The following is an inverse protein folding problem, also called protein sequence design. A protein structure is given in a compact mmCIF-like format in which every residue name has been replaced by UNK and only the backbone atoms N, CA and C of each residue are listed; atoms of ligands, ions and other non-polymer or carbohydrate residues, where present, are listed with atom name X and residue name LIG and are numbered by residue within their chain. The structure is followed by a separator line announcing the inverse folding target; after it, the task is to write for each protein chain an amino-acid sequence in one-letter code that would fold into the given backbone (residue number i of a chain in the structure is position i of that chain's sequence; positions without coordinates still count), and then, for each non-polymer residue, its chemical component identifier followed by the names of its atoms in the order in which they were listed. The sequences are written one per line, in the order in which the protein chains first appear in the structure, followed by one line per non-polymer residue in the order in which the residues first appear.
data_IF_100371386402
#
_entry.id   IF_100371386402
#
_cell.length_a   1.000
_cell.length_b   1.000
_cell.length_c   1.000
_cell.angle_alpha   90.00
_cell.angle_beta   90.00
_cell.angle_gamma   90.00
#
_symmetry.space_group_name_H-M   'P 1'
#
loop_
_entity.id
_entity.type
_entity.pdbx_description
1 polymer ?
#
# COMPACT_ATOMS: atom_id res chain seq x y z
N UNK A 1 6.99 52.72 55.92
CA UNK A 1 5.41 53.03 55.38
C UNK A 1 5.44 52.92 54.02
N UNK A 2 6.54 53.52 53.18
CA UNK A 2 6.13 52.86 51.79
C UNK A 2 6.15 51.60 51.21
N UNK A 3 7.22 51.04 51.63
CA UNK A 3 7.15 49.39 51.33
C UNK A 3 6.01 48.70 51.55
N UNK A 4 5.28 48.91 52.86
CA UNK A 4 4.08 48.50 53.39
C UNK A 4 2.47 49.06 52.47
N UNK A 5 2.56 50.15 52.18
CA UNK A 5 1.54 50.67 51.19
C UNK A 5 1.52 49.73 49.35
N UNK A 6 2.86 49.68 49.20
CA UNK A 6 3.28 48.86 47.90
C UNK A 6 2.73 47.99 48.06
N UNK A 7 2.89 46.88 49.00
CA UNK A 7 2.76 45.91 48.97
C UNK A 7 1.47 45.41 49.35
N UNK A 8 0.46 46.00 49.79
CA UNK A 8 -1.24 45.96 49.93
C UNK A 8 -1.59 46.56 48.66
N UNK A 9 -0.84 47.38 48.03
CA UNK A 9 -1.80 48.25 46.85
C UNK A 9 -1.51 46.87 46.16
N UNK A 10 0.03 46.25 45.68
CA UNK A 10 0.19 45.21 44.67
C UNK A 10 -0.83 44.15 44.72
N UNK A 11 -0.81 43.69 46.23
CA UNK A 11 -1.89 42.16 46.76
C UNK A 11 -3.29 42.57 46.00
N UNK A 12 -3.82 44.01 46.44
CA UNK A 12 -5.07 44.56 46.11
C UNK A 12 -5.70 44.38 44.49
N UNK A 13 -4.68 44.83 43.89
CA UNK A 13 -4.64 44.95 42.23
C UNK A 13 -4.30 43.63 41.84
N UNK A 14 -3.44 42.58 42.31
CA UNK A 14 -3.57 41.08 41.96
C UNK A 14 -4.75 40.29 42.14
N UNK A 15 -5.59 40.52 43.64
CA UNK A 15 -6.76 40.55 43.76
C UNK A 15 -7.93 40.40 42.74
N UNK A 16 -7.53 42.02 41.85
CA UNK A 16 -8.84 42.35 41.41
C UNK A 16 -8.48 41.55 40.12
N UNK A 17 -7.52 41.81 39.53
CA UNK A 17 -7.05 41.14 38.20
C UNK A 17 -7.47 39.37 38.30
N UNK A 18 -7.68 38.41 39.12
CA UNK A 18 -8.12 37.41 39.01
C UNK A 18 -9.93 37.28 39.08
N UNK A 19 -10.14 38.06 39.81
CA UNK A 19 -11.53 38.43 40.49
C UNK A 19 -12.59 38.39 38.88
N UNK A 20 -12.02 39.09 38.23
CA UNK A 20 -12.80 39.51 36.95
C UNK A 20 -12.58 38.57 35.74
N UNK A 21 -13.67 38.42 35.06
CA UNK A 21 -13.44 37.91 33.72
C UNK A 21 -13.19 38.97 32.76
N UNK A 22 -11.60 38.64 31.88
CA UNK A 22 -11.57 39.47 31.16
C UNK A 22 -12.10 39.55 29.81
N UNK A 23 -12.02 40.53 29.07
CA UNK A 23 -12.19 40.27 26.96
C UNK A 23 -11.58 39.51 26.72
N UNK A 24 -12.27 38.54 25.80
CA UNK A 24 -11.40 37.79 24.69
C UNK A 24 -11.04 38.35 23.85
N UNK A 25 -9.99 38.70 23.58
CA UNK A 25 -8.80 38.97 22.47
C UNK A 25 -8.06 39.50 22.71
N UNK A 26 -6.90 39.38 21.18
CA UNK A 26 -5.49 39.73 21.34
C UNK A 26 -5.17 41.07 22.04
N UNK A 27 -5.69 42.19 22.20
CA UNK A 27 -5.45 43.17 23.13
C UNK A 27 -5.51 43.30 24.39
N UNK A 28 -6.34 42.57 24.95
CA UNK A 28 -6.84 42.55 26.21
C UNK A 28 -6.16 41.12 27.00
N UNK A 29 -5.78 40.17 26.21
CA UNK A 29 -4.22 39.07 26.32
C UNK A 29 -2.99 39.77 26.87
N UNK A 30 -2.81 40.76 25.58
CA UNK A 30 -1.65 41.54 25.61
C UNK A 30 -1.45 42.56 27.26
N UNK A 31 -2.38 43.47 27.30
CA UNK A 31 -2.82 44.00 28.29
C UNK A 31 -2.68 43.81 29.94
N UNK A 32 -3.23 42.01 29.49
CA UNK A 32 -3.49 41.13 31.46
C UNK A 32 -2.24 40.78 31.34
N UNK A 33 -1.52 40.08 30.29
CA UNK A 33 0.00 39.83 30.70
C UNK A 33 0.83 41.05 30.67
N UNK A 34 0.82 41.54 30.47
CA UNK A 34 1.66 43.24 30.69
C UNK A 34 1.48 43.52 32.13
N UNK A 35 0.07 43.93 32.41
CA UNK A 35 -0.18 43.75 33.91
C UNK A 35 -0.01 43.13 35.08
N UNK A 36 0.24 41.72 34.70
CA UNK A 36 0.40 40.32 35.60
C UNK A 36 1.88 40.24 35.79
N UNK A 37 3.15 40.79 34.64
CA UNK A 37 4.01 40.80 34.48
C UNK A 37 4.53 41.32 35.63
N UNK A 38 4.27 42.98 35.79
CA UNK A 38 4.43 44.36 36.88
C UNK A 38 4.13 43.54 38.42
N UNK A 39 3.42 42.36 38.55
CA UNK A 39 2.74 42.25 39.41
C UNK A 39 3.07 41.10 40.40
N UNK A 40 4.35 40.82 39.58
CA UNK A 40 5.41 39.38 39.81
C UNK A 40 4.43 37.68 39.12
N UNK A 41 4.26 37.88 37.73
CA UNK A 41 3.55 36.75 37.10
C UNK A 41 4.92 35.21 37.75
N UNK A 42 3.89 34.05 37.99
CA UNK A 42 4.78 32.95 37.96
C UNK A 42 5.60 32.33 36.92
N UNK A 43 6.18 31.68 36.61
CA UNK A 43 6.95 31.12 35.86
C UNK A 43 6.30 30.32 34.40
N UNK A 44 4.91 29.11 35.16
CA UNK A 44 3.92 28.71 34.65
C UNK A 44 2.94 29.67 33.87
N UNK A 45 2.58 30.44 34.91
CA UNK A 45 1.67 31.61 33.89
C UNK A 45 2.15 32.36 32.84
N UNK A 46 3.27 32.58 32.54
CA UNK A 46 4.64 33.13 31.88
C UNK A 46 4.68 32.22 30.50
N UNK A 47 4.20 30.88 30.71
CA UNK A 47 4.54 29.94 29.98
C UNK A 47 3.11 29.48 29.73
N UNK A 48 1.86 30.08 30.18
CA UNK A 48 0.73 29.74 29.96
C UNK A 48 0.03 30.74 28.69
N UNK A 49 0.64 31.87 28.83
CA UNK A 49 0.92 33.30 27.90
C UNK A 49 1.03 32.97 26.89
N UNK A 50 2.54 32.61 26.84
CA UNK A 50 3.15 32.38 25.58
C UNK A 50 2.28 31.47 24.85
N UNK A 51 1.88 30.19 25.24
CA UNK A 51 0.90 29.24 24.55
C UNK A 51 -0.07 29.99 24.08
N UNK A 52 -0.35 30.69 24.76
CA UNK A 52 -1.98 31.15 24.22
C UNK A 52 -1.45 31.87 23.24
N UNK A 53 -0.52 32.98 23.21
CA UNK A 53 -0.08 33.81 22.40
C UNK A 53 0.22 33.99 21.24
N UNK A 54 0.85 31.81 21.34
CA UNK A 54 0.99 31.50 19.82
C UNK A 54 -0.04 30.59 19.15
N UNK A 55 -0.54 30.40 19.54
CA UNK A 55 -1.92 29.61 19.63
C UNK A 55 -3.27 30.17 19.38
N UNK A 56 -3.62 30.73 19.86
CA UNK A 56 -5.42 31.81 19.89
C UNK A 56 -5.26 32.31 18.61
N UNK A 57 -4.21 33.26 18.09
CA UNK A 57 -4.44 34.16 16.96
C UNK A 57 -4.60 33.43 15.64
N UNK A 58 -3.97 31.77 15.46
CA UNK A 58 -4.20 31.07 14.29
C UNK A 58 -5.88 30.25 14.64
N UNK A 59 -6.91 30.32 15.59
CA UNK A 59 -8.08 29.49 15.96
C UNK A 59 -9.11 30.29 14.61
N UNK A 60 -9.97 29.84 14.45
CA UNK A 60 -11.25 30.57 13.62
C UNK A 60 -11.68 32.18 14.27
N UNK A 61 -12.58 32.61 13.78
CA UNK A 61 -12.87 33.63 14.44
C UNK A 61 -14.05 33.48 14.65
N UNK A 62 -14.87 32.28 14.96
CA UNK A 62 -16.23 32.25 14.97
C UNK A 62 -15.75 31.25 16.77
N UNK A 63 -14.87 30.69 16.87
CA UNK A 63 -14.19 30.36 17.79
C UNK A 63 -13.90 31.14 18.91
N UNK A 64 -13.09 31.72 18.23
CA UNK A 64 -12.70 33.51 18.89
C UNK A 64 -13.48 34.48 19.45
N UNK A 65 -14.61 34.48 18.62
CA UNK A 65 -15.72 35.44 18.96
C UNK A 65 -16.96 34.45 20.04
N UNK A 66 -16.60 33.93 20.46
CA UNK A 66 -17.54 32.38 21.23
C UNK A 66 -16.68 31.60 22.52
N UNK A 67 -15.99 32.20 22.67
CA UNK A 67 -14.86 31.41 23.47
C UNK A 67 -14.77 32.06 25.44
N UNK A 68 -14.90 30.79 26.17
CA UNK A 68 -14.06 30.77 27.80
C UNK A 68 -12.75 30.44 27.59
N UNK A 69 -11.93 31.20 27.91
CA UNK A 69 -10.60 31.04 28.03
C UNK A 69 -9.59 30.85 29.41
N UNK A 70 -9.63 30.16 30.55
CA UNK A 70 -9.14 29.99 31.73
C UNK A 70 -7.30 29.47 31.42
N UNK A 71 -6.76 30.16 32.25
CA UNK A 71 -5.45 30.17 32.44
C UNK A 71 -5.24 29.84 33.71
N UNK A 72 -4.51 28.63 34.12
CA UNK A 72 -3.99 28.33 35.16
C UNK A 72 -2.35 28.49 35.73
N UNK A 73 -1.91 29.33 36.60
CA UNK A 73 -0.28 28.92 37.01
C UNK A 73 -0.02 27.82 37.76
N UNK A 74 1.60 27.93 37.81
CA UNK A 74 1.86 26.89 38.83
C UNK A 74 1.69 27.20 40.43
N UNK A 75 0.93 28.41 40.69
CA UNK A 75 0.60 29.22 41.85
C UNK A 75 -0.71 28.68 42.23
N UNK A 76 -1.16 27.98 40.99
CA UNK A 76 -2.32 27.69 41.01
C UNK A 76 -3.35 28.66 41.07
N UNK A 77 -3.46 29.34 40.83
CA UNK A 77 -3.83 30.79 40.16
C UNK A 77 -4.24 31.01 39.01
N UNK A 78 -5.69 31.60 38.84
CA UNK A 78 -6.54 31.27 37.71
C UNK A 78 -7.14 32.52 36.60
N UNK A 79 -6.94 33.03 35.97
CA UNK A 79 -7.25 34.36 34.72
C UNK A 79 -8.11 33.40 33.97
N UNK A 80 -9.26 34.38 33.88
CA UNK A 80 -10.54 33.65 32.98
C UNK A 80 -10.42 34.97 32.08
N UNK A 81 -10.66 34.58 30.76
CA UNK A 81 -11.36 35.60 29.70
C UNK A 81 -12.53 34.75 29.18
N UNK A 82 -13.75 35.55 28.22
CA UNK A 82 -14.46 35.66 27.94
C UNK A 82 -15.11 36.36 26.41
N UNK A 83 -15.86 35.89 25.49
CA UNK A 83 -16.27 36.57 24.77
C UNK A 83 -17.71 35.10 23.94
N UNK A 84 -18.29 36.48 23.52
CA UNK A 84 -19.94 35.57 23.21
C UNK A 84 -20.16 35.16 24.29
N UNK A 85 -21.39 33.78 23.80
CA UNK A 85 -21.96 33.31 24.98
C UNK A 85 -21.16 32.02 24.95
N UNK A 86 -19.76 31.56 25.18
CA UNK A 86 -18.39 31.22 25.92
C UNK A 86 -19.08 29.88 25.19
N UNK A 87 -19.32 29.27 24.30
CA UNK A 87 -19.83 27.75 24.11
C UNK A 87 -18.34 27.23 23.98
N UNK A 88 -17.33 27.72 23.04
CA UNK A 88 -16.00 26.66 23.27
C UNK A 88 -15.16 27.21 24.58
N UNK A 89 -14.47 26.15 25.00
CA UNK A 89 -13.85 26.32 26.31
C UNK A 89 -12.22 25.70 25.70
N UNK A 90 -11.77 26.90 26.39
CA UNK A 90 -9.77 27.22 26.02
C UNK A 90 -8.78 26.96 27.49
N UNK A 91 -8.18 26.02 27.59
CA UNK A 91 -7.38 25.83 28.83
C UNK A 91 -6.13 25.42 28.25
N UNK A 92 -4.99 26.37 29.07
CA UNK A 92 -3.74 26.27 29.51
C UNK A 92 -3.41 25.98 30.92
N UNK A 93 -2.77 24.82 31.80
CA UNK A 93 -2.30 24.81 32.77
C UNK A 93 -1.35 24.50 33.39
N UNK A 94 -0.89 25.01 34.40
CA UNK A 94 0.55 24.11 34.89
C UNK A 94 0.79 22.75 35.12
N UNK A 95 1.57 22.24 34.30
CA UNK A 95 2.32 20.98 34.24
C UNK A 95 2.75 20.46 32.28
N UNK A 96 1.15 21.08 32.35
CA UNK A 96 1.48 20.27 30.72
C UNK A 96 1.60 21.26 29.10
N UNK A 97 0.55 23.00 30.12
CA UNK A 97 1.11 23.81 28.96
C UNK A 97 0.34 24.07 27.91
N UNK A 98 -0.42 22.90 27.76
CA UNK A 98 -0.92 22.65 26.22
C UNK A 98 -2.42 23.78 26.02
N UNK A 99 -2.27 24.00 24.70
CA UNK A 99 -3.58 24.65 24.46
C UNK A 99 -4.22 23.93 24.15
N UNK A 100 -5.65 23.50 24.87
CA UNK A 100 -6.80 22.40 24.68
C UNK A 100 -7.67 23.47 24.62
N UNK A 101 -8.53 23.43 23.41
CA UNK A 101 -9.62 23.50 22.92
C UNK A 101 -10.82 22.39 22.97
N UNK A 102 -11.90 22.56 23.39
CA UNK A 102 -13.11 21.51 23.61
C UNK A 102 -14.23 22.45 23.19
N UNK A 103 -14.61 21.63 22.01
CA UNK A 103 -15.87 22.17 20.93
C UNK A 103 -17.06 22.43 21.85
N UNK A 104 -17.91 22.50 21.64
CA UNK A 104 -19.54 22.51 22.04
C UNK A 104 -20.27 20.97 21.58
N UNK A 105 -19.70 20.91 20.54
CA UNK A 105 -20.04 19.12 19.42
C UNK A 105 -19.11 18.83 18.55
N UNK A 106 -19.77 17.93 18.41
CA UNK A 106 -18.78 16.62 17.68
C UNK A 106 -18.39 18.00 16.04
N UNK A 107 -19.40 18.36 15.36
CA UNK A 107 -20.01 18.70 14.59
C UNK A 107 -19.24 20.06 14.33
N UNK A 108 -19.00 21.02 15.63
CA UNK A 108 -17.97 22.10 15.81
C UNK A 108 -16.66 21.79 15.72
N UNK A 109 -16.42 20.85 16.32
CA UNK A 109 -15.20 20.19 16.02
C UNK A 109 -14.41 19.57 15.25
N UNK A 110 -15.13 19.17 14.34
CA UNK A 110 -15.30 19.15 13.20
C UNK A 110 -15.03 20.04 11.92
N UNK A 111 -15.55 20.90 12.04
CA UNK A 111 -15.40 22.34 11.42
C UNK A 111 -13.65 23.10 11.81
N UNK A 112 -13.52 22.95 13.08
CA UNK A 112 -12.72 22.90 13.64
C UNK A 112 -11.20 22.50 13.03
N UNK A 113 -11.38 21.38 13.39
CA UNK A 113 -10.11 20.81 12.95
C UNK A 113 -9.90 20.78 11.01
N UNK A 114 -11.34 20.85 10.37
CA UNK A 114 -10.73 21.67 8.75
C UNK A 114 -10.21 22.79 8.57
N UNK A 115 -10.92 23.83 9.16
CA UNK A 115 -10.07 25.23 9.20
C UNK A 115 -8.67 24.81 9.55
N UNK A 116 -8.20 24.24 10.61
CA UNK A 116 -6.62 24.22 10.77
C UNK A 116 -5.97 23.12 10.14
N UNK A 117 -4.68 23.46 9.70
CA UNK A 117 -3.84 22.18 9.43
C UNK A 117 -3.43 21.98 10.33
N UNK A 118 -3.78 20.49 10.18
CA UNK A 118 -3.44 19.85 12.23
C UNK A 118 -2.29 19.10 11.94
N UNK A 119 -0.95 19.15 13.06
CA UNK A 119 -0.06 18.57 12.98
C UNK A 119 0.22 17.23 12.34
N UNK A 120 0.77 16.54 12.06
CA UNK A 120 0.85 15.17 11.75
C UNK A 120 2.38 14.57 12.68
N UNK A 121 1.69 13.51 13.51
CA UNK A 121 2.00 12.64 14.03
C UNK A 121 1.27 11.18 14.47
N UNK A 122 1.90 10.09 14.58
CA UNK A 122 1.20 8.76 15.32
C UNK A 122 0.09 9.79 16.68
N UNK A 123 0.67 10.59 17.22
CA UNK A 123 -0.15 10.96 18.57
C UNK A 123 -0.63 12.16 18.34
N UNK A 124 -0.62 13.11 17.22
CA UNK A 124 -1.57 13.77 17.08
C UNK A 124 -3.19 13.02 16.24
N UNK A 125 -2.80 12.00 15.48
CA UNK A 125 -3.85 11.29 14.75
C UNK A 125 -4.59 10.52 15.75
N UNK A 126 -3.75 10.04 16.85
CA UNK A 126 -4.83 9.21 17.83
C UNK A 126 -5.46 10.43 18.86
N UNK A 127 -4.66 11.18 19.04
CA UNK A 127 -5.60 12.38 19.99
C UNK A 127 -6.75 12.82 19.09
N UNK A 128 -7.04 12.84 18.33
CA UNK A 128 -7.77 13.13 17.18
C UNK A 128 -9.14 12.76 17.15
N UNK A 129 -8.35 10.83 16.92
CA UNK A 129 -9.52 9.99 17.28
C UNK A 129 -10.19 10.03 18.73
N UNK A 130 -9.48 10.27 19.84
CA UNK A 130 -9.95 10.24 21.05
C UNK A 130 -10.99 11.10 21.41
N UNK A 131 -10.17 12.42 21.04
CA UNK A 131 -11.59 13.68 21.12
C UNK A 131 -12.53 13.67 20.30
N UNK A 132 -12.71 12.71 19.29
CA UNK A 132 -13.82 12.59 18.51
C UNK A 132 -14.80 11.76 19.61
N UNK A 133 -14.04 10.50 20.49
CA UNK A 133 -14.84 9.46 21.22
C UNK A 133 -15.17 10.00 22.06
N UNK A 134 -14.76 11.24 22.26
CA UNK A 134 -15.39 12.08 24.23
C UNK A 134 -16.49 12.79 23.20
N UNK A 135 -17.71 12.82 22.09
CA UNK A 135 -18.79 13.36 21.56
C UNK A 135 -19.63 12.08 21.26
N UNK A 136 -19.15 10.63 21.60
CA UNK A 136 -19.65 9.37 21.25
C UNK A 136 -18.98 8.15 20.33
N UNK A 137 -19.54 6.80 20.41
CA UNK A 137 -19.01 6.59 19.25
C UNK A 137 -18.35 6.76 17.74
N UNK A 138 -17.19 6.01 17.42
CA UNK A 138 -17.02 6.43 15.66
C UNK A 138 -18.15 5.58 15.14
N UNK A 139 -18.17 6.35 14.07
CA UNK A 139 -18.86 5.56 12.62
C UNK A 139 -18.11 4.46 12.51
N UNK A 140 -18.49 3.60 11.52
CA UNK A 140 -18.13 2.12 11.13
C UNK A 140 -16.69 3.18 10.04
N UNK A 141 -16.76 4.33 9.52
CA UNK A 141 -15.81 4.21 8.00
C UNK A 141 -14.75 5.62 8.91
N UNK A 142 -15.46 6.40 9.92
CA UNK A 142 -14.10 6.99 10.67
C UNK A 142 -13.21 6.59 11.71
N UNK A 143 -13.60 5.00 12.10
CA UNK A 143 -13.00 4.15 12.97
C UNK A 143 -12.02 3.72 11.91
N UNK A 144 -12.61 3.17 10.97
CA UNK A 144 -11.94 2.01 9.90
C UNK A 144 -11.31 2.96 9.17
N UNK A 145 -11.00 4.02 8.73
CA UNK A 145 -9.54 5.12 8.10
C UNK A 145 -8.63 5.62 9.30
N UNK A 146 -9.28 5.90 10.70
CA UNK A 146 -8.27 5.94 11.82
C UNK A 146 -7.33 4.63 11.91
N UNK A 147 -7.95 3.47 11.95
CA UNK A 147 -7.30 2.06 12.23
C UNK A 147 -6.37 2.20 11.16
N UNK A 148 -6.63 2.41 9.80
CA UNK A 148 -5.85 2.34 8.72
C UNK A 148 -4.66 3.32 9.03
N UNK A 149 -4.86 4.25 8.75
CA UNK A 149 -4.39 5.24 9.00
C UNK A 149 -3.25 5.25 9.66
N UNK A 150 -3.13 4.51 10.71
CA UNK A 150 -2.61 4.64 12.40
C UNK A 150 -1.54 3.38 11.87
N UNK A 151 -2.47 2.40 11.29
CA UNK A 151 -1.43 1.24 10.88
C UNK A 151 -0.56 1.19 9.82
N UNK A 152 -0.37 1.65 8.48
CA UNK A 152 0.15 1.91 7.70
C UNK A 152 1.16 3.38 7.81
N UNK A 153 0.88 4.24 8.58
CA UNK A 153 1.80 5.62 8.75
C UNK A 153 2.41 5.31 9.50
N UNK A 154 2.63 5.00 10.48
CA UNK A 154 3.59 4.06 12.37
C UNK A 154 4.51 3.41 11.55
N UNK A 155 4.28 2.59 10.56
CA UNK A 155 5.50 1.67 10.09
C UNK A 155 6.04 2.34 9.16
N UNK A 156 6.06 4.11 8.65
CA UNK A 156 7.04 4.37 7.52
C UNK A 156 8.17 4.74 8.05
N UNK A 157 9.51 5.09 7.61
CA UNK A 157 10.62 5.35 7.50
C UNK A 157 10.48 7.16 8.68
N UNK A 158 11.40 7.14 9.33
CA UNK A 158 11.27 8.84 10.06
C UNK A 158 11.94 9.74 8.75
N UNK A 159 12.41 9.73 8.14
CA UNK A 159 11.77 10.82 6.92
C UNK A 159 11.15 10.95 6.17
N UNK A 160 10.44 9.96 5.87
CA UNK A 160 8.86 10.11 5.64
C UNK A 160 7.85 10.74 6.67
N UNK A 161 7.55 10.38 7.57
CA UNK A 161 7.13 11.20 8.89
C UNK A 161 6.98 12.12 8.89
N UNK A 162 8.70 12.52 9.13
CA UNK A 162 8.57 14.05 8.74
C UNK A 162 8.75 15.15 7.91
N UNK A 163 7.80 14.28 6.95
CA UNK A 163 7.55 15.54 5.34
C UNK A 163 6.63 14.90 4.49
N UNK A 164 5.72 14.74 5.51
CA UNK A 164 4.62 14.21 5.24
C UNK A 164 2.90 14.94 4.82
N UNK A 165 2.37 14.55 4.23
CA UNK A 165 0.52 14.81 4.47
C UNK A 165 -0.35 13.87 4.31
N UNK A 166 -0.91 13.36 5.40
CA UNK A 166 -1.89 12.69 4.76
C UNK A 166 -3.64 13.16 5.24
N UNK A 167 -4.65 13.07 4.17
CA UNK A 167 -5.42 13.45 3.93
C UNK A 167 -6.46 12.43 4.34
N UNK A 168 -7.55 12.44 5.18
CA UNK A 168 -8.63 11.29 5.56
C UNK A 168 -10.06 11.92 5.32
N UNK A 169 -10.60 11.63 4.52
CA UNK A 169 -11.86 11.63 3.72
C UNK A 169 -12.78 10.70 4.17
N UNK A 170 -13.48 10.62 4.23
CA UNK A 170 -14.98 9.72 4.82
C UNK A 170 -16.21 10.81 5.18
N UNK A 171 -17.58 10.52 4.63
CA UNK A 171 -18.85 11.05 4.32
C UNK A 171 -19.14 11.30 5.88
N UNK A 172 -19.58 12.27 6.37
CA UNK A 172 -19.99 13.33 7.44
C UNK A 172 -21.00 13.57 7.14
N UNK A 173 -22.21 13.03 7.74
CA UNK A 173 -23.80 13.60 7.02
C UNK A 173 -24.26 14.07 5.52
N UNK A 174 -24.06 12.75 5.03
CA UNK A 174 -23.86 13.23 3.37
C UNK A 174 -23.27 13.81 2.80
N UNK A 175 -21.68 14.67 3.23
CA UNK A 175 -20.97 15.53 2.48
C UNK A 175 -19.70 14.41 2.66
N UNK A 176 -18.79 14.20 2.18
CA UNK A 176 -17.38 14.05 1.63
C UNK A 176 -16.73 15.30 2.51
N UNK A 177 -15.94 14.42 3.38
CA UNK A 177 -15.35 15.60 4.19
C UNK A 177 -13.82 15.00 4.39
N UNK A 178 -13.07 16.09 4.07
CA UNK A 178 -11.42 16.54 4.05
C UNK A 178 -10.53 16.74 5.37
N UNK A 179 -10.02 15.96 5.88
CA UNK A 179 -9.61 16.40 7.18
C UNK A 179 -7.90 16.09 6.69
N UNK A 180 -6.59 17.49 6.90
CA UNK A 180 -5.66 17.59 6.49
C UNK A 180 -4.79 17.82 7.63
N UNK A 181 -3.74 16.50 7.88
CA UNK A 181 -2.83 16.90 8.65
C UNK A 181 -1.17 16.60 7.71
N UNK A 182 -0.31 17.36 8.07
CA UNK A 182 0.81 17.89 7.31
C UNK A 182 1.89 17.71 8.63
N UNK A 183 3.22 17.12 8.03
CA UNK A 183 4.38 17.32 8.82
C UNK A 183 5.47 17.93 7.57
N UNK A 184 6.66 18.32 8.47
CA UNK A 184 7.24 18.94 6.97
C UNK A 184 6.75 20.20 5.95
N UNK A 185 6.90 19.72 4.91
CA UNK A 185 6.51 20.53 3.78
C UNK A 185 5.25 19.48 3.00
N UNK A 186 5.05 18.19 3.48
CA UNK A 186 4.20 17.52 3.44
C UNK A 186 4.20 17.10 1.99
N UNK A 187 5.32 16.73 1.13
CA UNK A 187 6.12 16.38 -0.15
C UNK A 187 5.42 14.40 -0.05
N UNK A 188 5.31 14.08 0.84
CA UNK A 188 4.68 12.49 0.82
C UNK A 188 3.25 12.84 1.12
N UNK A 189 2.38 12.40 0.45
CA UNK A 189 1.01 12.44 0.23
C UNK A 189 0.66 11.07 0.18
N UNK A 190 -0.42 10.81 1.52
CA UNK A 190 -0.89 9.85 1.68
C UNK A 190 -2.57 10.13 1.83
N UNK A 191 -3.55 9.51 0.81
CA UNK A 191 -4.96 9.62 1.38
C UNK A 191 -5.76 8.46 1.89
N UNK A 192 -6.24 8.37 2.88
CA UNK A 192 -7.45 7.30 3.22
C UNK A 192 -8.58 7.66 3.16
N UNK A 193 -9.55 6.97 2.13
CA UNK A 193 -10.64 7.24 1.66
C UNK A 193 -12.00 6.33 2.12
N UNK A 194 -12.51 6.56 2.43
CA UNK A 194 -14.15 5.39 2.89
C UNK A 194 -14.88 5.47 1.68
N UNK A 195 -14.70 4.79 0.85
CA UNK A 195 -15.71 4.41 -0.47
C UNK A 195 -15.56 2.55 -0.61
N UNK A 196 -17.30 2.86 -0.78
CA UNK A 196 -17.89 1.44 -1.28
C UNK A 196 -18.19 0.16 0.06
N UNK A 197 -18.23 0.47 0.61
CA UNK A 197 -18.03 0.51 2.14
C UNK A 197 -16.88 -0.19 3.21
N UNK A 198 -16.01 -0.12 2.89
CA UNK A 198 -14.22 0.41 3.34
C UNK A 198 -13.46 1.65 3.21
N UNK A 199 -12.37 1.37 4.00
CA UNK A 199 -11.57 2.72 3.58
C UNK A 199 -10.29 1.94 2.81
N UNK A 200 -10.01 2.84 2.16
CA UNK A 200 -8.66 2.71 1.07
C UNK A 200 -7.62 3.47 1.41
N UNK A 201 -6.66 2.96 1.17
CA UNK A 201 -5.37 3.97 1.06
C UNK A 201 -4.41 4.27 -0.15
N UNK A 202 -4.12 4.96 -0.51
CA UNK A 202 -3.91 5.61 -1.51
C UNK A 202 -2.15 6.19 -0.89
N UNK A 203 -1.09 6.50 -1.27
CA UNK A 203 0.34 6.91 -1.44
C UNK A 203 0.70 7.45 -2.76
N UNK A 204 0.93 8.58 -2.65
CA UNK A 204 1.63 9.49 -4.04
C UNK A 204 2.95 10.14 -3.59
N UNK A 205 4.24 10.07 -4.37
CA UNK A 205 5.63 10.43 -4.39
C UNK A 205 5.23 10.92 -5.32
N UNK A 206 6.03 12.33 -5.65
CA UNK A 206 6.08 13.33 -6.88
C UNK A 206 6.97 13.99 -6.61
N UNK A 207 8.05 14.03 -7.45
CA UNK A 207 9.47 14.96 -7.25
C UNK A 207 8.97 16.34 -7.59
N UNK A 208 9.77 17.21 -7.55
CA UNK A 208 10.00 18.83 -7.48
C UNK A 208 9.63 19.17 -8.90
N UNK A 209 9.67 18.34 -10.08
CA UNK A 209 9.67 18.43 -11.34
C UNK A 209 8.25 17.68 -11.75
N UNK A 210 7.22 17.63 -10.65
CA UNK A 210 6.24 17.10 -11.60
C UNK A 210 5.98 16.00 -11.90
N UNK A 211 7.00 14.89 -11.72
CA UNK A 211 7.43 13.67 -12.50
C UNK A 211 7.14 12.90 -11.05
N UNK A 212 5.82 11.86 -11.42
CA UNK A 212 5.36 10.51 -11.07
C UNK A 212 6.43 9.60 -10.52
N UNK A 213 7.21 9.34 -9.52
CA UNK A 213 8.55 8.65 -8.73
C UNK A 213 7.79 7.75 -8.54
N UNK A 214 6.15 7.24 -7.57
CA UNK A 214 5.92 6.44 -6.94
C UNK A 214 4.65 6.68 -6.84
N UNK A 215 3.75 6.02 -7.03
CA UNK A 215 2.12 5.96 -6.03
C UNK A 215 1.77 4.44 -6.48
N UNK A 216 1.04 4.16 -5.36
CA UNK A 216 0.53 3.01 -4.66
C UNK A 216 -0.42 2.93 -3.65
N UNK A 217 -1.71 2.38 -4.41
CA UNK A 217 -2.52 2.10 -3.22
C UNK A 217 -3.23 0.67 -3.03
N UNK A 218 -3.91 0.65 -1.34
CA UNK A 218 -4.37 -1.01 -1.60
C UNK A 218 -5.97 -0.74 -1.73
N UNK A 219 -6.52 -2.04 -3.07
CA UNK A 219 -7.62 -2.15 -3.40
C UNK A 219 -8.14 -3.22 -2.24
N UNK A 220 -9.10 -3.68 -2.39
CA UNK A 220 -9.66 -5.28 -1.81
C UNK A 220 -10.55 -5.90 -3.38
N UNK A 221 -10.94 -5.01 -4.51
CA UNK A 221 -11.25 -5.66 -5.72
C UNK A 221 -10.49 -5.10 -6.76
N UNK A 222 -10.34 -6.28 -7.81
CA UNK A 222 -9.90 -5.59 -9.08
C UNK A 222 -10.81 -5.23 -10.08
N UNK A 223 -11.42 -4.23 -10.25
CA UNK A 223 -12.30 -3.97 -11.39
C UNK A 223 -11.67 -2.69 -12.00
N UNK A 224 -12.57 -2.99 -13.20
CA UNK A 224 -12.56 -2.46 -14.26
C UNK A 224 -13.23 -0.44 -13.34
N UNK A 225 -14.58 -0.43 -12.72
CA UNK A 225 -14.84 0.60 -11.71
C UNK A 225 -13.52 1.47 -11.43
N UNK A 226 -12.50 0.37 -10.30
CA UNK A 226 -11.60 0.64 -9.51
C UNK A 226 -10.20 1.22 -9.89
N UNK A 227 -9.82 0.67 -11.38
CA UNK A 227 -9.05 0.95 -12.06
C UNK A 227 -9.00 2.16 -13.09
N UNK A 228 -10.23 2.61 -13.05
CA UNK A 228 -10.66 4.11 -13.81
C UNK A 228 -10.91 4.64 -12.56
N UNK A 229 -11.17 5.04 -11.31
CA UNK A 229 -10.79 6.12 -10.74
C UNK A 229 -9.52 6.26 -10.46
N UNK A 230 -8.69 5.40 -10.21
CA UNK A 230 -7.36 5.29 -10.32
C UNK A 230 -6.37 5.92 -11.79
N UNK A 231 -6.82 5.82 -12.49
CA UNK A 231 -6.70 6.21 -14.03
C UNK A 231 -6.94 8.10 -13.88
N UNK A 232 -8.25 8.29 -13.01
CA UNK A 232 -8.82 9.53 -13.44
C UNK A 232 -8.00 10.23 -12.33
N UNK A 233 -7.78 9.47 -11.53
CA UNK A 233 -7.17 10.42 -10.11
C UNK A 233 -6.07 10.93 -10.80
N UNK A 234 -5.10 9.85 -11.75
CA UNK A 234 -3.72 10.22 -11.74
C UNK A 234 -3.95 11.54 -13.15
N UNK A 235 -4.83 11.67 -13.89
CA UNK A 235 -5.39 12.17 -14.81
C UNK A 235 -5.56 13.90 -14.04
N UNK A 236 -6.30 14.00 -13.01
CA UNK A 236 -6.53 14.58 -12.41
C UNK A 236 -4.86 16.05 -11.60
N UNK A 237 -4.01 14.98 -11.32
CA UNK A 237 -2.91 15.65 -11.01
C UNK A 237 -1.94 15.87 -12.00
N UNK A 238 -2.53 15.68 -13.40
CA UNK A 238 -1.45 15.90 -14.54
C UNK A 238 -0.43 14.98 -14.13
N UNK A 239 -0.65 13.69 -13.80
CA UNK A 239 0.46 12.51 -13.46
C UNK A 239 0.21 11.42 -14.40
N UNK A 240 -0.68 11.72 -15.45
CA UNK A 240 -1.03 10.36 -16.06
C UNK A 240 -0.40 10.41 -17.48
N UNK A 241 0.70 9.67 -17.86
CA UNK A 241 1.41 9.96 -18.69
C UNK A 241 0.79 8.90 -20.03
N UNK A 242 1.04 8.93 -21.37
CA UNK A 242 0.36 8.32 -22.73
C UNK A 242 0.85 6.73 -22.16
N UNK A 243 2.04 6.46 -21.92
CA UNK A 243 2.50 5.30 -21.01
C UNK A 243 1.73 4.74 -20.21
N UNK A 244 1.52 5.53 -19.17
CA UNK A 244 0.52 5.00 -17.72
C UNK A 244 -0.50 4.62 -18.84
N UNK A 245 -1.21 5.31 -19.81
CA UNK A 245 -2.57 5.64 -20.14
C UNK A 245 -2.36 4.28 -21.29
N UNK A 246 -1.84 4.12 -21.44
CA UNK A 246 -1.44 2.62 -22.26
C UNK A 246 -1.69 1.31 -21.62
N UNK A 247 -0.58 1.34 -20.44
CA UNK A 247 -0.91 0.52 -19.69
C UNK A 247 -2.22 -0.05 -19.26
N UNK A 248 -2.89 1.03 -18.55
CA UNK A 248 -4.09 0.64 -18.09
C UNK A 248 -5.34 0.34 -19.05
N UNK A 249 -5.14 0.71 -20.11
CA UNK A 249 -6.04 0.29 -20.99
C UNK A 249 -5.92 -1.21 -21.61
N UNK A 250 -4.60 -1.94 -21.40
CA UNK A 250 -4.33 -3.08 -22.22
C UNK A 250 -4.43 -4.04 -20.48
N UNK A 251 -4.90 -3.30 -19.26
CA UNK A 251 -4.84 -3.93 -18.28
C UNK A 251 -6.35 -4.14 -17.96
N UNK A 252 -7.14 -3.26 -18.73
CA UNK A 252 -8.63 -3.22 -18.70
C UNK A 252 -9.26 -4.20 -19.92
N UNK A 253 -8.74 -4.58 -20.71
CA UNK A 253 -9.24 -5.48 -21.50
C UNK A 253 -8.57 -6.63 -21.72
N UNK A 254 -7.45 -7.05 -20.84
CA UNK A 254 -6.86 -8.49 -20.16
C UNK A 254 -7.32 -8.93 -19.05
N UNK A 255 -7.99 -7.89 -18.16
CA UNK A 255 -9.41 -7.89 -16.92
C UNK A 255 -10.11 -9.14 -17.01
N UNK A 256 -11.01 -9.49 -18.61
CA UNK A 256 -12.57 -10.00 -18.60
C UNK A 256 -11.87 -11.53 -18.32
N UNK A 257 -10.69 -11.73 -18.92
CA UNK A 257 -9.87 -13.42 -18.70
C UNK A 257 -9.55 -13.73 -17.71
N UNK A 258 -8.90 -13.00 -16.46
CA UNK A 258 -8.28 -13.35 -15.65
C UNK A 258 -9.23 -13.06 -14.09
N UNK A 259 -10.45 -13.25 -14.23
CA UNK A 259 -11.44 -12.74 -12.79
C UNK A 259 -10.85 -13.67 -11.95
N UNK A 260 -10.61 -13.01 -10.45
CA UNK A 260 -9.68 -13.46 -9.57
C UNK A 260 -10.95 -12.79 -8.85
N UNK A 261 -12.12 -13.90 -8.43
CA UNK A 261 -13.04 -13.31 -7.64
C UNK A 261 -13.38 -13.72 -6.09
N UNK A 262 -12.04 -13.40 -5.80
CA UNK A 262 -11.79 -13.17 -4.37
C UNK A 262 -11.49 -12.26 -3.87
N UNK A 263 -11.88 -11.38 -2.42
CA UNK A 263 -11.86 -10.33 -2.17
C UNK A 263 -10.25 -10.60 -1.35
N UNK A 264 -9.24 -10.16 -2.23
CA UNK A 264 -7.92 -10.59 -2.06
C UNK A 264 -7.58 -8.83 -2.08
N UNK A 265 -6.25 -8.40 -0.46
CA UNK A 265 -5.88 -7.29 -0.74
C UNK A 265 -5.43 -7.25 -2.03
N UNK A 266 -5.28 -6.09 -2.30
CA UNK A 266 -4.69 -5.87 -3.68
C UNK A 266 -3.98 -4.73 -3.54
N UNK A 267 -2.64 -4.86 -3.93
CA UNK A 267 -1.43 -3.86 -3.66
C UNK A 267 -1.19 -3.23 -5.34
N UNK A 268 -1.82 -2.16 -5.43
CA UNK A 268 -1.79 -1.62 -6.67
C UNK A 268 -0.24 -0.79 -6.67
N UNK A 269 0.63 -0.47 -7.74
CA UNK A 269 1.52 0.21 -7.51
C UNK A 269 2.38 1.00 -9.11
N UNK A 270 2.47 2.10 -9.27
CA UNK A 270 2.92 2.28 -10.85
C UNK A 270 3.90 3.97 -10.38
N UNK A 271 4.92 3.72 -11.39
CA UNK A 271 5.93 4.84 -11.85
C UNK A 271 5.21 5.20 -13.44
N UNK A 272 6.17 5.82 -13.50
CA UNK A 272 5.86 6.96 -15.45
C UNK A 272 5.28 6.36 -16.54
N UNK A 273 6.21 4.51 -16.74
CA UNK A 273 6.18 3.71 -17.81
C UNK A 273 5.44 2.19 -17.45
N UNK A 274 5.64 2.00 -15.59
CA UNK A 274 5.21 0.78 -15.25
C UNK A 274 3.85 0.93 -14.35
N UNK A 275 3.18 -0.23 -14.53
CA UNK A 275 2.01 -0.79 -13.96
C UNK A 275 2.16 -2.32 -13.58
N UNK A 276 2.00 -1.83 -11.87
CA UNK A 276 1.93 -3.53 -10.68
C UNK A 276 0.76 -3.55 -9.86
N UNK A 277 0.45 -4.74 -10.32
CA UNK A 277 -1.04 -5.27 -9.68
C UNK A 277 -0.55 -6.53 -9.10
N UNK A 278 -1.06 -6.62 -7.71
CA UNK A 278 0.15 -7.67 -7.01
C UNK A 278 -1.23 -8.30 -5.72
N UNK A 279 -1.29 -9.39 -5.44
CA UNK A 279 -2.18 -10.06 -4.23
C UNK A 279 -1.18 -10.45 -3.87
N UNK A 280 -1.20 -11.66 -2.68
CA UNK A 280 -0.71 -12.43 -2.21
C UNK A 280 -0.76 -13.80 -3.19
N UNK A 281 -1.32 -13.83 -3.70
CA UNK A 281 -1.86 -15.26 -4.74
C UNK A 281 -1.03 -14.92 -6.31
N UNK A 282 -0.97 -13.55 -6.85
CA UNK A 282 -0.68 -13.13 -8.27
C UNK A 282 -0.96 -12.08 -8.08
N UNK A 283 0.39 -11.81 -9.25
CA UNK A 283 1.42 -10.79 -9.72
C UNK A 283 0.74 -10.25 -10.88
N UNK A 284 0.63 -9.05 -11.52
CA UNK A 284 0.45 -8.44 -12.76
C UNK A 284 1.44 -7.14 -13.11
N UNK A 285 2.14 -7.13 -13.79
CA UNK A 285 3.10 -6.55 -14.21
C UNK A 285 2.49 -5.99 -16.09
N UNK A 286 2.55 -4.62 -16.28
CA UNK A 286 2.39 -3.97 -17.39
C UNK A 286 3.58 -2.94 -17.71
N UNK A 287 4.25 -2.94 -18.43
CA UNK A 287 5.70 -2.03 -18.84
C UNK A 287 5.76 -1.55 -20.01
N UNK A 288 5.55 0.00 -20.50
CA UNK A 288 5.00 0.40 -21.86
C UNK A 288 6.86 0.42 -21.90
N UNK A 289 7.19 -0.01 -23.20
CA UNK A 289 8.68 0.42 -23.46
C UNK A 289 8.25 0.70 -25.27
N UNK A 290 8.60 2.13 -25.47
CA UNK A 290 8.43 2.83 -26.78
C UNK A 290 7.02 2.59 -27.44
N UNK A 291 6.26 2.98 -26.38
CA UNK A 291 4.37 2.19 -27.02
C UNK A 291 3.98 1.26 -26.89
N UNK A 292 5.02 0.31 -27.36
CA UNK A 292 4.68 -1.35 -26.82
C UNK A 292 4.21 -1.80 -25.51
N UNK A 293 3.24 -2.23 -24.79
CA UNK A 293 3.03 -2.32 -23.46
C UNK A 293 3.42 -4.17 -23.52
N UNK A 294 4.45 -4.29 -22.97
CA UNK A 294 4.50 -5.83 -22.19
C UNK A 294 3.92 -5.84 -21.00
N UNK A 295 2.81 -7.12 -21.08
CA UNK A 295 2.42 -7.76 -20.01
C UNK A 295 2.74 -8.99 -19.52
N UNK A 296 2.69 -9.11 -18.58
CA UNK A 296 3.01 -9.80 -17.24
C UNK A 296 2.40 -10.60 -16.92
N UNK A 297 1.80 -11.98 -16.27
CA UNK A 297 0.87 -12.07 -15.55
C UNK A 297 1.72 -13.53 -14.63
N UNK A 298 1.34 -13.28 -13.36
CA UNK A 298 2.19 -14.99 -12.60
C UNK A 298 1.03 -14.96 -11.44
N UNK A 299 0.66 -16.45 -11.98
CA UNK A 299 -0.19 -16.86 -10.81
C UNK A 299 0.52 -18.04 -9.58
N UNK A 300 0.18 -17.77 -8.61
CA UNK A 300 0.64 -19.06 -7.54
C UNK A 300 -0.18 -19.68 -8.02
N UNK A 301 -1.10 -19.95 -8.21
CA UNK A 301 -2.15 -21.24 -8.32
C UNK A 301 -2.27 -22.39 -9.43
N UNK A 302 -2.23 -23.44 -9.22
CA UNK A 302 -1.59 -24.27 -10.28
C UNK A 302 -3.25 -25.00 -11.08
N UNK A 303 -3.90 -24.31 -11.07
CA UNK A 303 -5.38 -24.60 -11.73
C UNK A 303 -5.30 -23.80 -12.62
N UNK A 304 -4.98 -22.39 -12.33
CA UNK A 304 -4.76 -20.95 -13.18
C UNK A 304 -3.61 -21.01 -13.81
N UNK A 305 -2.25 -21.81 -13.57
CA UNK A 305 -1.08 -22.24 -14.32
C UNK A 305 -1.52 -23.20 -15.49
N UNK A 306 -2.40 -24.10 -15.11
CA UNK A 306 -2.67 -25.02 -15.88
C UNK A 306 -3.87 -24.50 -17.16
N UNK A 307 -4.55 -23.73 -16.53
CA UNK A 307 -5.43 -23.11 -17.66
C UNK A 307 -4.77 -22.14 -18.81
N UNK A 308 -3.46 -21.54 -18.05
CA UNK A 308 -2.84 -20.40 -18.99
C UNK A 308 -2.40 -21.23 -20.16
N UNK A 309 -1.72 -22.06 -19.99
CA UNK A 309 -0.67 -22.95 -20.37
C UNK A 309 -1.67 -24.30 -21.29
N UNK A 310 -2.34 -24.35 -21.20
CA UNK A 310 -3.42 -25.28 -21.57
C UNK A 310 -3.42 -25.52 -23.07
N UNK A 311 -2.92 -25.77 -23.99
CA UNK A 311 -3.10 -26.02 -25.66
C UNK A 311 -2.07 -25.34 -26.33
N UNK A 312 -0.85 -24.89 -25.10
CA UNK A 312 0.25 -23.93 -25.54
C UNK A 312 1.62 -24.60 -25.63
N UNK A 313 2.37 -25.03 -26.75
CA UNK A 313 3.28 -26.01 -26.50
C UNK A 313 4.39 -24.81 -25.88
N UNK A 314 5.18 -25.33 -24.80
CA UNK A 314 6.77 -24.95 -24.61
C UNK A 314 7.66 -24.90 -25.43
N UNK A 315 9.10 -24.59 -25.10
CA UNK A 315 10.17 -24.81 -25.38
C UNK A 315 10.67 -25.73 -25.00
N UNK A 316 11.37 -27.04 -25.13
CA UNK A 316 11.70 -28.29 -24.68
C UNK A 316 13.31 -28.24 -24.87
N UNK A 317 13.92 -27.97 -23.68
CA UNK A 317 15.34 -27.89 -23.21
C UNK A 317 15.36 -27.99 -21.54
N UNK A 318 16.50 -29.05 -21.23
CA UNK A 318 16.75 -29.09 -20.01
C UNK A 318 16.14 -28.30 -19.03
N UNK A 319 17.00 -27.00 -19.09
CA UNK A 319 16.81 -25.69 -18.86
C UNK A 319 15.52 -25.01 -18.46
N UNK A 320 14.32 -25.47 -19.55
CA UNK A 320 13.46 -24.64 -19.54
C UNK A 320 12.71 -25.70 -18.73
N UNK A 321 12.90 -27.00 -18.64
CA UNK A 321 12.00 -27.95 -18.14
C UNK A 321 12.22 -28.04 -16.80
N UNK A 322 13.60 -27.80 -16.44
CA UNK A 322 13.71 -27.78 -14.67
C UNK A 322 13.27 -25.57 -14.44
N UNK A 323 13.10 -25.13 -15.18
CA UNK A 323 12.78 -23.79 -14.80
C UNK A 323 10.92 -24.00 -14.63
N UNK A 324 10.15 -24.76 -15.19
CA UNK A 324 9.20 -24.65 -15.25
C UNK A 324 9.00 -25.94 -13.96
N UNK A 325 9.67 -26.79 -13.71
CA UNK A 325 9.52 -27.49 -12.68
C UNK A 325 9.96 -26.83 -11.10
N UNK A 326 10.71 -25.87 -11.41
CA UNK A 326 10.96 -25.27 -10.05
C UNK A 326 9.49 -24.11 -9.97
N UNK A 327 8.90 -23.36 -10.62
CA UNK A 327 8.03 -22.72 -10.85
C UNK A 327 6.84 -23.84 -10.27
N UNK A 328 6.39 -24.56 -10.98
CA UNK A 328 5.47 -25.49 -10.24
C UNK A 328 5.32 -25.67 -8.98
N UNK A 329 6.57 -26.66 -8.18
CA UNK A 329 6.73 -26.50 -6.82
C UNK A 329 6.67 -25.62 -6.00
N UNK A 330 6.72 -24.27 -6.36
CA UNK A 330 6.51 -23.42 -5.84
C UNK A 330 5.15 -22.41 -5.48
N UNK A 331 4.77 -23.13 -6.57
CA UNK A 331 3.11 -22.69 -6.19
C UNK A 331 2.29 -23.17 -5.00
N UNK A 332 1.52 -22.66 -4.71
CA UNK A 332 0.14 -22.97 -3.27
C UNK A 332 -0.75 -23.81 -4.63
N UNK A 333 -1.63 -25.31 -4.04
CA UNK A 333 -2.40 -26.10 -4.35
C UNK A 333 -2.11 -27.26 -5.14
N UNK A 334 -0.32 -27.21 -5.34
CA UNK A 334 -0.15 -28.24 -6.39
C UNK A 334 -0.40 -29.75 -5.70
N UNK A 335 -0.89 -30.19 -7.30
CA UNK A 335 -1.54 -31.89 -6.22
C UNK A 335 0.62 -32.63 -6.30
N UNK A 336 0.46 -33.05 -5.24
CA UNK A 336 1.80 -34.17 -5.04
C UNK A 336 2.26 -34.71 -6.34
N UNK A 337 1.41 -35.11 -6.81
CA UNK A 337 1.65 -36.20 -8.01
C UNK A 337 2.03 -35.07 -8.92
N UNK A 338 1.47 -34.20 -9.63
CA UNK A 338 1.97 -33.20 -10.33
C UNK A 338 3.85 -32.86 -10.37
N UNK A 339 4.00 -32.88 -9.01
CA UNK A 339 5.52 -32.70 -8.72
C UNK A 339 5.97 -34.08 -8.90
N UNK A 340 5.50 -34.67 -8.84
CA UNK A 340 6.45 -36.20 -8.82
C UNK A 340 6.42 -36.39 -10.23
N UNK A 341 5.14 -36.10 -11.08
CA UNK A 341 5.28 -36.35 -13.22
C UNK A 341 6.36 -35.44 -13.36
N UNK A 342 6.57 -33.86 -13.03
CA UNK A 342 7.63 -33.07 -13.41
C UNK A 342 9.23 -33.70 -13.26
N UNK A 343 9.56 -34.06 -11.87
CA UNK A 343 10.42 -34.94 -11.59
C UNK A 343 10.90 -36.20 -12.70
N UNK A 344 9.89 -36.87 -12.66
CA UNK A 344 10.08 -38.46 -13.79
C UNK A 344 9.97 -37.43 -14.97
N UNK A 345 9.82 -36.47 -15.66
CA UNK A 345 9.56 -36.25 -16.99
C UNK A 345 11.36 -35.55 -17.01
N UNK A 346 11.54 -34.36 -16.20
CA UNK A 346 13.34 -33.83 -16.07
C UNK A 346 14.42 -35.13 -16.07
N UNK A 347 14.01 -36.30 -15.23
CA UNK A 347 14.60 -37.19 -15.36
C UNK A 347 14.78 -38.46 -16.51
N UNK A 348 13.90 -38.60 -16.95
CA UNK A 348 13.75 -39.13 -18.30
C UNK A 348 14.18 -38.12 -19.34
N UNK A 349 13.51 -37.04 -19.31
CA UNK A 349 14.26 -36.21 -20.57
C UNK A 349 16.07 -36.09 -20.43
N UNK A 350 16.27 -35.47 -19.24
CA UNK A 350 18.21 -36.03 -19.33
C UNK A 350 18.73 -37.32 -18.95
N UNK A 351 17.86 -38.13 -19.28
CA UNK A 351 18.89 -39.38 -18.76
C UNK A 351 18.69 -40.36 -20.76
N UNK A 352 18.06 -39.58 -21.53
CA UNK A 352 17.68 -39.82 -22.87
C UNK A 352 19.12 -38.94 -23.93
N UNK A 353 19.34 -39.62 -24.89
CA UNK A 353 20.06 -38.91 -25.84
C UNK A 353 20.46 -38.13 -26.90
N UNK A 354 21.39 -36.96 -26.47
CA UNK A 354 21.12 -35.57 -27.61
C UNK A 354 20.47 -35.10 -28.77
N UNK A 355 20.31 -36.78 -29.52
CA UNK A 355 19.86 -36.81 -30.61
C UNK A 355 18.42 -36.77 -30.62
N UNK A 356 17.93 -37.58 -29.65
CA UNK A 356 16.37 -37.56 -29.35
C UNK A 356 15.75 -35.98 -28.47
N UNK A 357 16.88 -35.70 -27.59
CA UNK A 357 16.81 -34.09 -27.10
C UNK A 357 16.28 -33.38 -27.82
N UNK A 358 16.78 -33.07 -28.92
CA UNK A 358 16.99 -31.86 -30.37
C UNK A 358 15.73 -31.96 -31.19
N UNK A 359 14.75 -33.16 -31.13
CA UNK A 359 13.65 -32.97 -31.66
C UNK A 359 12.70 -33.90 -31.28
N UNK A 360 12.37 -33.65 -29.86
CA UNK A 360 11.62 -34.05 -28.96
C UNK A 360 9.82 -33.49 -28.87
N UNK A 361 9.16 -34.13 -28.63
CA UNK A 361 7.87 -33.59 -28.22
C UNK A 361 7.46 -34.46 -26.75
N UNK A 362 7.54 -33.44 -25.41
CA UNK A 362 7.43 -34.49 -24.51
C UNK A 362 6.13 -33.54 -23.70
N UNK A 363 5.06 -34.54 -23.43
CA UNK A 363 3.52 -34.58 -23.31
C UNK A 363 3.63 -34.93 -21.70
N UNK A 364 3.34 -34.13 -20.80
CA UNK A 364 3.14 -34.39 -19.50
C UNK A 364 1.57 -34.05 -18.82
N UNK A 365 1.61 -35.17 -18.48
CA UNK A 365 -0.14 -35.64 -18.37
C UNK A 365 0.12 -35.37 -16.83
N UNK A 366 -1.13 -34.19 -16.67
CA UNK A 366 -1.63 -33.08 -15.02
C UNK A 366 -2.70 -33.12 -14.49
N UNK A 367 -2.96 -33.40 -13.75
CA UNK A 367 -4.32 -32.94 -12.99
C UNK A 367 -5.34 -31.91 -13.63
N UNK A 368 -6.06 -31.82 -14.57
CA UNK A 368 -6.85 -31.14 -15.19
C UNK A 368 -6.40 -31.27 -16.58
N UNK A 369 -5.32 -31.29 -17.15
CA UNK A 369 -5.05 -31.05 -18.54
C UNK A 369 -3.66 -32.16 -19.00
N UNK A 370 -2.82 -31.69 -19.87
CA UNK A 370 -1.78 -32.05 -20.40
C UNK A 370 -0.63 -30.71 -20.66
N UNK A 371 0.45 -30.66 -20.60
CA UNK A 371 1.31 -29.64 -20.77
C UNK A 371 2.59 -29.80 -21.98
N UNK A 372 2.53 -29.11 -22.90
CA UNK A 372 3.28 -29.68 -24.18
C UNK A 372 4.34 -28.81 -24.21
N UNK A 373 5.42 -29.43 -24.37
CA UNK A 373 7.07 -29.02 -24.76
C UNK A 373 7.95 -29.85 -25.92
N UNK A 374 8.12 -28.82 -26.89
CA UNK A 374 9.01 -29.41 -27.87
C UNK A 374 9.85 -28.71 -28.38
N UNK A 375 10.87 -29.78 -28.35
CA UNK A 375 12.23 -29.12 -29.41
C UNK A 375 12.37 -29.72 -30.67
N UNK A 376 12.35 -28.60 -31.59
CA UNK A 376 13.08 -28.96 -33.05
C UNK A 376 11.83 -29.11 -33.89
N UNK A 377 11.30 -30.06 -34.62
CA UNK A 377 9.92 -30.41 -35.01
C UNK A 377 8.61 -31.78 -33.86
N UNK A 378 9.78 -32.21 -32.85
CA UNK A 378 8.59 -32.97 -32.28
C UNK A 378 8.54 -34.12 -32.47
N UNK A 379 9.57 -34.30 -33.28
CA UNK A 379 8.96 -35.70 -34.13
C UNK A 379 9.68 -37.38 -32.94
N UNK A 380 10.34 -36.92 -31.94
CA UNK A 380 10.06 -38.18 -30.74
C UNK A 380 9.35 -38.14 -29.81
N UNK A 381 8.30 -38.78 -29.35
CA UNK A 381 7.65 -38.32 -28.35
C UNK A 381 8.31 -38.67 -26.95
N UNK A 382 8.13 -37.91 -26.17
CA UNK A 382 8.08 -38.45 -24.54
C UNK A 382 6.58 -38.78 -24.18
N UNK A 383 5.75 -39.48 -23.49
CA UNK A 383 5.07 -39.46 -22.55
C UNK A 383 5.15 -39.67 -21.24
N UNK A 384 4.72 -38.14 -19.99
CA UNK A 384 4.49 -39.41 -18.71
C UNK A 384 3.06 -38.48 -18.46
N UNK A 385 2.93 -40.20 -17.77
CA UNK A 385 1.48 -39.94 -17.34
C UNK A 385 1.47 -40.80 -16.24
N UNK A 386 0.28 -40.89 -15.67
CA UNK A 386 0.02 -41.47 -14.30
C UNK A 386 -0.96 -42.13 -14.45
N UNK A 387 -1.03 -43.97 -13.97
CA UNK A 387 -1.86 -44.84 -14.28
C UNK A 387 -1.70 -45.70 -13.28
N UNK A 388 -2.57 -46.37 -12.11
CA UNK A 388 -2.87 -46.96 -10.67
C UNK A 388 -1.87 -47.28 -10.08
N UNK A 389 -1.79 -45.83 -9.31
CA UNK A 389 -0.85 -44.70 -8.73
C UNK A 389 0.28 -44.84 -9.00
N UNK A 390 0.83 -45.20 -10.19
CA UNK A 390 2.17 -45.11 -10.44
C UNK A 390 2.16 -44.25 -11.61
N UNK A 391 3.52 -43.62 -11.70
CA UNK A 391 4.20 -42.76 -12.67
C UNK A 391 4.65 -43.33 -13.52
N UNK A 392 4.44 -43.32 -14.75
CA UNK A 392 5.14 -44.01 -15.99
C UNK A 392 5.46 -42.80 -17.21
N UNK A 393 6.13 -43.74 -18.16
CA UNK A 393 6.83 -42.65 -19.20
C UNK A 393 6.89 -43.68 -20.19
N UNK A 394 6.30 -43.12 -21.27
CA UNK A 394 6.74 -44.21 -22.21
C UNK A 394 7.28 -43.07 -23.57
N UNK A 395 8.41 -43.59 -24.54
CA UNK A 395 8.92 -42.90 -25.05
C UNK A 395 9.13 -43.51 -26.77
N UNK A 396 8.55 -42.65 -27.51
CA UNK A 396 8.33 -43.05 -29.01
C UNK A 396 9.56 -42.30 -29.58
N UNK A 397 10.28 -43.72 -30.37
CA UNK A 397 11.42 -43.27 -31.06
C UNK A 397 11.14 -43.41 -32.62
N UNK A 398 11.81 -41.90 -33.14
CA UNK A 398 11.89 -42.80 -34.86
C UNK A 398 12.53 -44.01 -35.25
N UNK A 399 12.53 -44.48 -36.14
CA UNK A 399 13.89 -45.77 -36.96
C UNK A 399 15.07 -45.20 -36.60
N UNK A 400 15.06 -44.00 -37.01
CA UNK A 400 16.57 -43.22 -37.13
C UNK A 400 17.33 -43.03 -35.76
N UNK A 401 16.70 -42.36 -34.56
CA UNK A 401 16.99 -42.45 -33.78
C UNK A 401 16.89 -43.62 -32.68
N UNK A 402 16.09 -44.26 -32.90
CA UNK A 402 16.53 -46.17 -32.42
C UNK A 402 17.40 -46.89 -32.61
N UNK A 403 18.28 -47.03 -33.78
CA UNK A 403 19.38 -47.34 -34.69
C UNK A 403 20.40 -46.48 -33.86
N UNK A 404 20.69 -45.50 -33.86
CA UNK A 404 21.88 -44.55 -33.12
C UNK A 404 21.53 -44.80 -31.56
N UNK A 405 20.63 -44.66 -30.78
CA UNK A 405 20.55 -45.15 -29.33
C UNK A 405 21.09 -46.35 -29.12
N UNK A 406 20.81 -47.66 -30.02
CA UNK A 406 21.30 -49.59 -29.55
C UNK A 406 22.57 -48.86 -29.92
N UNK A 407 23.20 -47.79 -30.48
CA UNK A 407 24.93 -47.78 -30.55
C UNK A 407 25.48 -47.55 -29.25
N UNK A 408 24.53 -46.81 -28.00
CA UNK A 408 25.12 -46.77 -26.81
C UNK A 408 25.14 -47.93 -25.91
N UNK A 409 24.27 -48.73 -26.40
CA UNK A 409 23.89 -50.30 -25.18
C UNK A 409 24.96 -51.33 -26.09
N UNK A 410 25.91 -50.85 -27.29
CA UNK A 410 26.48 -52.16 -27.80
C UNK A 410 27.68 -52.20 -26.55
N UNK A 411 28.09 -52.80 -25.95
CA UNK A 411 29.26 -53.35 -25.19
C UNK A 411 30.50 -53.10 -25.82
N UNK A 412 31.75 -52.40 -26.11
CA UNK A 412 32.96 -51.67 -26.30
C UNK A 412 33.74 -53.11 -26.64
N UNK A 413 33.42 -54.22 -26.32
CA UNK A 413 34.04 -55.75 -26.99
C UNK A 413 33.43 -55.98 -27.81
N UNK A 414 32.57 -55.42 -28.81
CA UNK A 414 32.00 -56.12 -29.62
C UNK A 414 33.04 -56.22 -31.08
N UNK A 415 33.02 -56.89 -32.17
CA UNK A 415 33.90 -56.91 -33.21
C UNK A 415 33.70 -55.76 -34.10
N UNK A 416 34.28 -55.23 -34.94
CA UNK A 416 34.28 -53.79 -35.94
C UNK A 416 33.26 -54.50 -37.06
N UNK A 417 32.38 -55.15 -37.04
CA UNK A 417 31.25 -55.57 -38.03
C UNK A 417 30.08 -54.83 -38.05
N UNK A 418 29.77 -54.60 -36.72
CA UNK A 418 28.73 -53.85 -36.31
C UNK A 418 28.62 -52.29 -37.33
N UNK A 419 29.57 -51.80 -37.15
CA UNK A 419 29.85 -50.20 -37.75
C UNK A 419 29.79 -50.16 -39.16
N UNK A 420 29.93 -51.49 -40.19
CA UNK A 420 30.00 -51.93 -41.45
C UNK A 420 27.98 -51.70 -41.81
N UNK A 421 28.35 -52.72 -41.19
CA UNK A 421 26.41 -53.36 -41.11
C UNK A 421 25.63 -51.43 -41.22
N UNK A 422 25.83 -50.71 -40.14
CA UNK A 422 25.33 -49.54 -39.98
C UNK A 422 25.23 -48.79 -41.24
N UNK A 423 26.54 -48.14 -41.44
CA UNK A 423 27.17 -47.58 -42.85
C UNK A 423 26.22 -47.76 -44.05
N UNK A 424 26.26 -49.18 -44.28
CA UNK A 424 25.45 -50.17 -45.12
C UNK A 424 24.25 -49.58 -45.11
N UNK A 425 23.22 -49.82 -44.18
CA UNK A 425 21.94 -49.40 -44.18
C UNK A 425 21.66 -47.90 -44.00
N UNK A 426 22.50 -47.44 -43.43
CA UNK A 426 22.84 -45.47 -43.50
C UNK A 426 22.95 -45.05 -44.87
N UNK A 427 23.09 -45.92 -45.70
CA UNK A 427 23.36 -45.02 -47.04
C UNK A 427 22.18 -45.84 -47.94
N UNK A 428 21.02 -46.06 -47.62
CA UNK A 428 20.07 -46.91 -48.27
C UNK A 428 18.74 -46.12 -47.68
N UNK A 429 18.62 -45.38 -46.64
CA UNK A 429 18.03 -44.43 -46.38
C UNK A 429 18.35 -43.55 -46.56
#
# INVERSE_FOLDING_TARGET
MADTFSLVLSTWKKKVLLSQTHKLNIDSLNNVKKSWENLGMDEGMGKCFKEVMKNFPNEPSWVMKNAQMILKGDDGKVLSFASGEKEWKINVSAGDYKFRVKAPSKSAYLARLRFRQQPLSTGCLKKVEEDLKTFGPLTPAENSCFEMVLQRFSKKPDQIQNNAQIKLIFDTDGENVEYVFISGNGDYKMDVTYSSGQPQYSELHVSSDNKLENFSCSLQTLDVGNLREIESKLAQLDLLTDSLKSCFNHLVDKLPECIIKNNLQIDFTCDEQRLSVNSKEWKINAQSNDGKVDFTFKSEIWEQFLKQNKGKPHELTVEKLKEVRTQVRNMSTVPKRVNDTFNKAVNVFCEETSYLQKNAHLVIQCDGGELDFISGKGQNKIEIFYTDDIIDSKVFRTWLTFILSLHKHIPKALPPIIPIILRLVLSCL
#
